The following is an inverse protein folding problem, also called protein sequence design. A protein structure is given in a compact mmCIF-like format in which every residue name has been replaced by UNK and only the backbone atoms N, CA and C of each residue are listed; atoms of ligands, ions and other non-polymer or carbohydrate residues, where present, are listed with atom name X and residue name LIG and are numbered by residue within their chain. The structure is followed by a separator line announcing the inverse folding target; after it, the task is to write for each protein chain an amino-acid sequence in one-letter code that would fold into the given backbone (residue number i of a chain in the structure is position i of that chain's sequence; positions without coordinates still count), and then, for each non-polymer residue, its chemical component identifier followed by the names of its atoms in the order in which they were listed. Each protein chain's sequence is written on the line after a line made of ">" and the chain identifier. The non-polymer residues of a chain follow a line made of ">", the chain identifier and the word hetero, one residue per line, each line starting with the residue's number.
data_IF_251715595143
#
_entry.id   IF_251715595143
#
_cell.length_a   1.000
_cell.length_b   1.000
_cell.length_c   1.000
_cell.angle_alpha   90.00
_cell.angle_beta   90.00
_cell.angle_gamma   90.00
#
_symmetry.space_group_name_H-M   'P 1'
#
loop_
_entity.id
_entity.type
_entity.pdbx_description
1 polymer ?
#
# COMPACT_ATOMS: atom_id res chain seq x y z
N UNK A 1 32.59 12.68 2.68
CA UNK A 1 31.75 11.73 1.78
C UNK A 1 31.02 11.10 3.19
N UNK A 2 29.79 11.72 3.43
CA UNK A 2 28.79 11.02 3.94
C UNK A 2 27.75 9.86 2.86
N UNK A 3 28.29 8.78 3.18
CA UNK A 3 27.76 7.68 2.59
C UNK A 3 26.20 7.83 3.25
N UNK A 4 25.37 7.99 2.07
CA UNK A 4 23.81 8.24 2.00
C UNK A 4 23.20 6.46 2.41
N UNK A 5 22.91 6.62 3.83
CA UNK A 5 22.23 5.28 3.86
C UNK A 5 21.28 4.88 3.54
N UNK A 6 20.95 4.60 2.73
CA UNK A 6 19.95 3.87 2.26
C UNK A 6 19.18 2.98 3.19
N UNK A 7 18.03 3.33 3.76
CA UNK A 7 17.61 2.67 5.11
C UNK A 7 16.54 1.17 4.52
N UNK A 8 16.52 0.42 4.12
CA UNK A 8 16.00 -0.26 4.15
C UNK A 8 14.55 -0.57 4.56
N UNK A 9 13.37 -0.33 3.66
CA UNK A 9 12.08 -0.20 4.20
C UNK A 9 12.08 -0.66 5.78
N UNK A 10 11.12 -0.57 6.80
CA UNK A 10 10.49 -0.46 7.81
C UNK A 10 9.96 -1.99 7.40
N UNK A 11 10.43 -3.53 7.82
CA UNK A 11 8.94 -4.27 7.76
C UNK A 11 8.23 -4.17 8.97
N UNK A 12 7.26 -4.54 8.79
CA UNK A 12 5.96 -4.50 9.92
C UNK A 12 6.53 -5.73 10.88
N UNK A 13 6.44 -5.63 12.13
CA UNK A 13 6.32 -6.92 13.21
C UNK A 13 5.32 -8.26 12.98
N UNK A 14 5.35 -9.05 13.00
CA UNK A 14 4.29 -10.29 12.33
C UNK A 14 3.38 -10.20 13.28
N UNK A 15 3.20 -9.48 14.78
CA UNK A 15 1.86 -8.98 15.14
C UNK A 15 1.29 -8.10 14.71
N UNK A 16 1.70 -7.04 14.18
CA UNK A 16 0.56 -5.98 13.41
C UNK A 16 0.24 -7.03 12.45
N UNK A 17 1.03 -7.88 11.31
CA UNK A 17 0.64 -8.57 10.43
C UNK A 17 -0.50 -9.07 10.81
N UNK A 18 -0.25 -9.79 11.60
CA UNK A 18 -1.27 -10.61 12.10
C UNK A 18 -2.78 -10.00 12.50
N UNK A 19 -2.50 -9.42 13.32
CA UNK A 19 -4.25 -8.16 13.77
C UNK A 19 -4.39 -8.19 12.83
N UNK A 20 -3.89 -7.30 11.13
CA UNK A 20 -4.39 -6.44 10.18
C UNK A 20 -5.41 -7.37 9.41
N UNK A 21 -4.90 -8.66 9.48
CA UNK A 21 -5.55 -9.51 8.68
C UNK A 21 -7.02 -10.37 9.50
N UNK A 22 -6.53 -10.31 11.08
CA UNK A 22 -7.72 -10.38 11.66
C UNK A 22 -8.92 -9.22 11.72
N UNK A 23 -8.80 -8.23 11.99
CA UNK A 23 -9.88 -6.89 11.70
C UNK A 23 -10.00 -7.08 10.42
N UNK A 24 -9.31 -7.54 9.86
CA UNK A 24 -10.15 -7.57 7.96
C UNK A 24 -11.64 -8.64 7.44
N UNK A 25 -10.76 -9.86 8.07
CA UNK A 25 -11.36 -10.92 8.13
C UNK A 25 -13.09 -10.77 9.19
N UNK A 26 -12.67 -10.23 10.49
CA UNK A 26 -13.99 -9.71 11.78
C UNK A 26 -14.44 -9.02 10.89
N UNK A 27 -14.70 -7.92 10.42
CA UNK A 27 -14.65 -6.79 9.65
C UNK A 27 -15.92 -6.85 8.24
N UNK A 28 -15.53 -8.04 7.46
CA UNK A 28 -15.83 -8.51 6.46
C UNK A 28 -17.21 -9.52 6.92
N UNK A 29 -16.58 -10.58 7.72
CA UNK A 29 -17.89 -11.35 8.44
C UNK A 29 -18.83 -10.77 9.02
N UNK A 30 -18.48 -9.58 9.90
CA UNK A 30 -19.25 -9.07 10.46
C UNK A 30 -20.54 -8.00 9.83
N UNK A 31 -20.52 -7.60 8.52
CA UNK A 31 -20.94 -7.02 7.43
C UNK A 31 -21.44 -8.05 6.41
N UNK A 32 -21.03 -9.30 6.00
CA UNK A 32 -21.57 -10.38 5.66
C UNK A 32 -22.88 -10.76 6.68
N UNK A 33 -22.47 -11.11 7.64
CA UNK A 33 -23.60 -11.54 8.86
C UNK A 33 -24.98 -10.61 8.97
N UNK A 34 -24.27 -9.20 9.44
CA UNK A 34 -25.72 -8.34 9.04
C UNK A 34 -26.16 -8.29 7.62
N UNK A 35 -25.84 -8.27 6.88
CA UNK A 35 -26.50 -8.81 5.76
C UNK A 35 -27.65 -9.76 5.23
N UNK A 36 -27.07 -10.89 6.03
CA UNK A 36 -27.31 -12.32 6.10
C UNK A 36 -28.91 -12.05 7.35
N UNK A 37 -28.79 -11.34 8.36
CA UNK A 37 -29.92 -11.21 9.20
C UNK A 37 -30.85 -10.38 9.05
N UNK A 38 -31.02 -9.66 7.83
CA UNK A 38 -31.82 -8.46 7.40
C UNK A 38 -32.99 -9.39 7.16
N UNK A 39 -34.12 -8.89 7.58
CA UNK A 39 -35.51 -9.39 7.33
C UNK A 39 -36.15 -8.18 5.86
N UNK A 40 -35.05 -8.58 4.89
CA UNK A 40 -35.46 -7.60 3.25
C UNK A 40 -35.30 -8.97 2.49
N UNK A 41 -35.58 -9.15 1.22
CA UNK A 41 -36.32 -9.51 -0.03
C UNK A 41 -34.73 -9.91 -0.57
N UNK A 42 -34.87 -11.24 -1.25
CA UNK A 42 -33.76 -11.86 -1.76
C UNK A 42 -32.74 -10.93 -2.64
N UNK A 43 -33.57 -10.45 -3.35
CA UNK A 43 -32.59 -9.73 -4.59
C UNK A 43 -32.18 -8.51 -3.92
N UNK A 44 -32.72 -7.73 -2.89
CA UNK A 44 -32.18 -6.50 -2.43
C UNK A 44 -30.84 -7.30 -1.43
N UNK A 45 -30.88 -7.86 -0.85
CA UNK A 45 -29.55 -8.84 -0.48
C UNK A 45 -28.50 -9.07 -1.52
N UNK A 46 -29.30 -9.23 -2.18
CA UNK A 46 -27.83 -9.88 -3.60
C UNK A 46 -27.50 -8.29 -4.23
N UNK A 47 -28.52 -7.42 -4.07
CA UNK A 47 -27.89 -5.95 -4.60
C UNK A 47 -26.52 -5.46 -3.52
N UNK A 48 -26.69 -5.48 -1.95
CA UNK A 48 -25.85 -4.88 -1.22
C UNK A 48 -25.37 -5.81 -0.98
N UNK A 49 -24.79 -6.75 -1.05
CA UNK A 49 -23.85 -8.43 -1.42
C UNK A 49 -22.66 -7.85 -2.58
N UNK A 50 -23.26 -7.37 -3.47
CA UNK A 50 -22.69 -7.11 -5.13
C UNK A 50 -21.55 -5.98 -4.65
N UNK A 51 -22.39 -4.89 -3.83
CA UNK A 51 -22.27 -3.70 -3.94
C UNK A 51 -21.13 -4.19 -3.04
N UNK A 52 -21.02 -4.48 -1.77
CA UNK A 52 -20.06 -5.16 -1.05
C UNK A 52 -18.95 -5.38 -1.70
N UNK A 53 -19.09 -6.55 -2.45
CA UNK A 53 -17.51 -7.36 -2.99
C UNK A 53 -17.06 -6.33 -3.52
N UNK A 54 -18.13 -5.64 -4.28
CA UNK A 54 -16.89 -4.50 -5.03
C UNK A 54 -16.44 -3.33 -4.77
N UNK A 55 -16.92 -2.79 -3.57
CA UNK A 55 -16.45 -1.83 -2.65
C UNK A 55 -15.08 -2.27 -2.15
N UNK A 56 -15.15 -3.78 -1.66
CA UNK A 56 -13.59 -4.33 -1.15
C UNK A 56 -12.56 -4.73 -2.21
N UNK A 57 -13.32 -4.93 -3.39
CA UNK A 57 -12.07 -5.20 -4.42
C UNK A 57 -11.90 -3.99 -5.07
N UNK A 58 -12.45 -2.81 -5.31
CA UNK A 58 -11.85 -1.73 -5.36
C UNK A 58 -10.94 -1.07 -5.01
N UNK A 59 -11.56 -1.17 -3.16
CA UNK A 59 -10.44 -0.81 -1.83
C UNK A 59 -9.00 -1.38 -2.07
N UNK A 60 -8.89 -2.74 -2.35
CA UNK A 60 -7.63 -3.74 -2.48
C UNK A 60 -7.24 -3.49 -3.72
N UNK A 61 -7.48 -3.05 -4.81
CA UNK A 61 -7.01 -2.28 -6.10
C UNK A 61 -6.41 -1.15 -5.87
N UNK A 62 -7.02 0.22 -5.37
CA UNK A 62 -6.24 1.35 -5.01
C UNK A 62 -5.51 0.96 -3.76
N UNK A 63 -5.63 0.22 -2.88
CA UNK A 63 -4.33 0.38 -2.39
C UNK A 63 -2.90 -0.56 -2.42
N UNK A 64 -2.97 -1.42 -4.11
CA UNK A 64 -2.01 -1.84 -4.37
C UNK A 64 -1.77 -0.60 -5.48
N UNK A 65 -2.12 0.35 -6.29
CA UNK A 65 -2.02 1.48 -7.05
C UNK A 65 -1.03 2.57 -5.99
N UNK A 66 -1.69 2.67 -4.78
CA UNK A 66 -0.60 3.59 -3.35
C UNK A 66 0.04 3.02 -3.46
N UNK A 67 0.55 1.59 -3.30
CA UNK A 67 1.83 1.13 -2.87
C UNK A 67 2.69 1.20 -3.95
N UNK A 68 2.28 1.05 -5.10
CA UNK A 68 3.06 0.95 -6.66
C UNK A 68 3.22 2.72 -6.72
N UNK A 69 2.63 3.75 -6.72
CA UNK A 69 3.21 4.97 -6.48
C UNK A 69 3.89 5.42 -5.76
N UNK A 70 4.16 4.59 -4.25
CA UNK A 70 5.19 5.29 -3.39
C UNK A 70 6.66 4.34 -4.10
N UNK A 71 6.35 2.99 -4.61
CA UNK A 71 7.51 2.62 -5.28
C UNK A 71 8.45 3.09 -5.92
N UNK A 72 7.51 3.60 -6.69
CA UNK A 72 8.22 4.51 -7.88
C UNK A 72 8.48 5.57 -7.69
N UNK A 73 8.06 6.42 -6.59
CA UNK A 73 9.12 7.88 -6.27
C UNK A 73 10.07 7.42 -5.43
N UNK A 74 9.99 6.41 -4.82
CA UNK A 74 11.18 5.97 -3.89
C UNK A 74 12.23 5.71 -5.17
N UNK A 75 12.13 4.52 -6.28
CA UNK A 75 12.71 4.20 -7.32
C UNK A 75 13.66 5.52 -7.89
N UNK A 76 12.61 6.77 -8.38
CA UNK A 76 13.15 7.29 -8.98
C UNK A 76 14.24 8.62 -8.25
N UNK A 77 13.93 8.81 -6.78
CA UNK A 77 14.60 9.87 -6.01
C UNK A 77 15.96 8.78 -5.76
N UNK A 78 16.33 7.82 -6.06
CA UNK A 78 17.58 6.91 -5.76
C UNK A 78 18.32 7.07 -6.90
N UNK A 79 17.91 7.12 -8.22
CA UNK A 79 18.03 7.00 -9.60
C UNK A 79 18.69 8.78 -9.59
N UNK A 80 18.09 9.68 -9.10
CA UNK A 80 18.48 11.31 -9.11
C UNK A 80 19.46 11.68 -8.10
N UNK A 81 19.18 11.16 -6.82
CA UNK A 81 20.70 11.44 -6.34
C UNK A 81 21.93 10.46 -6.67
N UNK A 82 21.72 9.39 -7.27
CA UNK A 82 23.16 8.89 -7.73
C UNK A 82 23.64 9.87 -8.83
N UNK A 83 22.59 10.38 -9.84
CA UNK A 83 22.78 11.13 -11.09
C UNK A 83 23.48 12.27 -10.56
N UNK A 84 23.27 12.92 -8.86
CA UNK A 84 23.76 13.96 -8.86
C UNK A 84 25.01 13.85 -8.11
N UNK A 85 25.30 13.03 -7.86
CA UNK A 85 26.45 12.55 -6.88
C UNK A 85 27.76 12.00 -8.08
N UNK A 86 27.49 11.25 -9.18
CA UNK A 86 27.91 11.26 -10.49
C UNK A 86 28.74 12.88 -10.93
N UNK A 87 27.00 13.98 -11.36
CA UNK A 87 27.97 15.15 -11.83
C UNK A 87 28.59 15.70 -10.82
N UNK A 88 28.23 16.11 -9.57
CA UNK A 88 29.26 16.60 -8.45
C UNK A 88 30.64 15.95 -8.41
N UNK A 89 30.91 14.70 -8.91
CA UNK A 89 31.85 14.15 -8.85
C UNK A 89 32.65 14.26 -9.72
N UNK A 90 32.13 14.70 -11.04
CA UNK A 90 32.73 14.88 -12.43
C UNK A 90 32.79 15.87 -12.49
N UNK A 91 32.30 17.13 -11.55
CA UNK A 91 32.28 18.81 -11.23
C UNK A 91 33.11 18.60 -10.16
N UNK A 92 34.34 18.39 -10.06
CA UNK A 92 34.93 18.75 -8.79
C UNK A 92 36.04 20.04 -9.17
N UNK A 93 35.16 21.74 -8.88
CA UNK A 93 36.35 22.28 -9.32
C UNK A 93 37.79 22.41 -8.24
N UNK A 94 38.09 21.74 -7.32
CA UNK A 94 39.19 21.54 -6.39
C UNK A 94 39.93 20.97 -7.07
N UNK A 95 39.92 20.20 -7.98
CA UNK A 95 41.06 19.59 -8.95
C UNK A 95 41.80 20.13 -9.70
N UNK A 96 41.97 21.59 -9.62
CA UNK A 96 42.66 21.96 -10.47
C UNK A 96 43.79 22.92 -9.72
#
# INVERSE_FOLDING_TARGET
>A
MTNPKFKAPATHTSAWIAQTWISFILSVSATAMGIYFLPIDAWTKGYLGMGFVFSISSTISMSKTTRDIEESKRIVSRVDEAKLEKLLAEYDPFTK
#
